data_IF_938599213809
#
_entry.id   IF_938599213809
#
_cell.length_a   1.000
_cell.length_b   1.000
_cell.length_c   1.000
_cell.angle_alpha   90.00
_cell.angle_beta   90.00
_cell.angle_gamma   90.00
#
_symmetry.space_group_name_H-M   'P 1'
#
loop_
_entity.id
_entity.type
_entity.pdbx_description
1 polymer ?
#
# COMPACT_ATOMS: atom_id res chain seq x y z
N UNK A 1 26.37 -11.67 -42.79
CA UNK A 1 26.37 -9.92 -43.06
C UNK A 1 24.63 -10.30 -43.08
N UNK A 2 24.42 -11.58 -43.65
CA UNK A 2 22.69 -11.71 -44.42
C UNK A 2 21.95 -12.07 -43.41
N UNK A 3 22.70 -13.04 -42.19
CA UNK A 3 21.96 -13.45 -41.21
C UNK A 3 21.30 -12.22 -40.28
N UNK A 4 21.77 -10.95 -40.17
CA UNK A 4 21.25 -9.77 -39.32
C UNK A 4 20.27 -9.31 -39.98
N UNK A 5 19.78 -9.49 -41.31
CA UNK A 5 18.80 -8.75 -42.07
C UNK A 5 17.58 -9.89 -42.59
N UNK A 6 17.96 -11.02 -41.93
CA UNK A 6 17.00 -12.13 -42.79
C UNK A 6 15.27 -12.37 -41.88
N UNK A 7 14.83 -11.67 -41.19
CA UNK A 7 13.86 -12.07 -40.58
C UNK A 7 13.16 -10.21 -40.53
N UNK A 8 11.79 -9.98 -41.43
CA UNK A 8 11.39 -8.97 -41.28
C UNK A 8 10.92 -8.76 -39.97
N UNK A 9 10.87 -7.26 -39.48
CA UNK A 9 10.17 -6.79 -37.83
C UNK A 9 9.05 -5.71 -38.13
N UNK A 10 7.53 -6.48 -37.69
CA UNK A 10 6.83 -5.21 -37.59
C UNK A 10 6.64 -4.27 -36.46
N UNK A 11 6.41 -2.91 -36.73
CA UNK A 11 5.70 -1.88 -35.88
C UNK A 11 4.57 -1.93 -35.65
N UNK A 12 4.12 -1.20 -34.51
CA UNK A 12 2.73 -0.97 -34.63
C UNK A 12 1.90 -0.22 -35.97
N UNK A 13 2.74 0.76 -36.32
CA UNK A 13 2.62 1.91 -37.46
C UNK A 13 2.49 0.88 -39.00
N UNK A 14 2.86 -0.23 -38.98
CA UNK A 14 2.88 -1.06 -40.05
C UNK A 14 2.05 -1.99 -40.03
N UNK A 15 0.59 -2.22 -38.79
CA UNK A 15 -0.14 -3.52 -38.82
C UNK A 15 -1.70 -2.06 -38.32
N UNK A 16 -2.45 -2.82 -38.58
CA UNK A 16 -3.79 -2.81 -38.28
C UNK A 16 -4.51 -3.77 -37.02
N UNK A 17 -5.64 -3.89 -36.75
CA UNK A 17 -6.27 -4.47 -35.90
C UNK A 17 -7.29 -4.80 -36.81
N UNK A 18 -8.00 -5.72 -37.06
CA UNK A 18 -9.16 -6.80 -37.46
C UNK A 18 -9.71 -6.47 -37.22
N UNK A 19 -11.04 -5.90 -37.44
CA UNK A 19 -12.34 -6.13 -36.73
C UNK A 19 -12.99 -6.90 -36.93
N UNK A 20 -13.55 -7.82 -35.60
CA UNK A 20 -14.19 -8.73 -35.09
C UNK A 20 -15.47 -8.77 -34.98
N UNK A 21 -16.22 -9.49 -35.08
CA UNK A 21 -17.67 -9.49 -34.42
C UNK A 21 -17.17 -9.69 -32.88
N UNK A 22 -18.40 -8.80 -32.48
CA UNK A 22 -18.07 -9.13 -30.72
C UNK A 22 -19.88 -9.09 -30.55
N UNK A 23 -20.21 -9.90 -29.03
CA UNK A 23 -21.13 -10.08 -28.75
C UNK A 23 -21.47 -9.56 -27.27
N UNK A 24 -20.09 -8.46 -26.90
CA UNK A 24 -20.47 -7.55 -24.89
C UNK A 24 -19.78 -6.37 -25.69
N UNK A 25 -20.42 -5.20 -24.97
CA UNK A 25 -20.31 -3.72 -24.96
C UNK A 25 -19.08 -3.42 -23.95
N UNK A 26 -18.20 -2.27 -24.40
CA UNK A 26 -17.04 -2.07 -24.09
C UNK A 26 -16.88 -2.03 -22.10
N UNK A 27 -18.31 -2.13 -21.80
CA UNK A 27 -18.42 -1.67 -20.10
C UNK A 27 -18.05 -3.49 -19.52
N UNK A 28 -18.04 -4.63 -20.46
CA UNK A 28 -18.02 -5.71 -20.24
C UNK A 28 -17.00 -6.96 -20.27
N UNK A 29 -16.29 -5.85 -20.84
CA UNK A 29 -14.73 -6.59 -21.51
C UNK A 29 -13.71 -6.71 -19.73
N UNK A 30 -13.49 -7.98 -19.65
CA UNK A 30 -12.41 -8.33 -18.65
C UNK A 30 -11.04 -8.06 -19.21
N UNK A 31 -10.42 -7.34 -18.32
CA UNK A 31 -9.05 -6.46 -18.45
C UNK A 31 -8.56 -7.21 -17.47
N UNK A 32 -8.35 -8.25 -16.79
CA UNK A 32 -7.93 -8.56 -15.83
C UNK A 32 -6.71 -9.66 -16.77
N UNK A 33 -5.64 -9.33 -16.20
CA UNK A 33 -3.90 -9.93 -16.64
C UNK A 33 -3.02 -11.03 -15.67
N UNK A 34 -2.80 -11.74 -16.29
CA UNK A 34 -1.64 -12.16 -15.23
C UNK A 34 0.24 -11.61 -15.58
N UNK A 35 0.58 -11.17 -14.69
CA UNK A 35 1.73 -10.26 -14.26
C UNK A 35 2.90 -12.18 -14.40
N UNK A 36 2.54 -12.72 -13.01
CA UNK A 36 2.99 -13.75 -12.51
C UNK A 36 2.25 -14.93 -12.46
N UNK A 37 2.83 -16.08 -12.14
CA UNK A 37 2.04 -17.22 -11.58
C UNK A 37 0.98 -17.00 -10.59
N UNK A 38 1.90 -16.01 -9.42
CA UNK A 38 0.74 -15.48 -8.34
C UNK A 38 0.28 -13.71 -8.08
N UNK A 39 0.34 -13.10 -9.40
CA UNK A 39 -0.27 -11.99 -9.28
C UNK A 39 -0.84 -12.12 -10.71
N UNK A 40 -2.28 -11.46 -10.40
CA UNK A 40 -3.15 -11.09 -11.45
C UNK A 40 -3.33 -9.44 -10.82
N UNK A 41 -3.25 -8.43 -11.82
CA UNK A 41 -3.41 -7.15 -12.32
C UNK A 41 -5.17 -7.46 -12.89
N UNK A 42 -5.82 -5.76 -12.98
CA UNK A 42 -7.43 -5.66 -12.83
C UNK A 42 -7.29 -5.41 -14.10
N UNK A 43 -6.23 -4.83 -14.75
CA UNK A 43 -6.02 -3.75 -16.40
C UNK A 43 -4.37 -4.85 -16.52
N UNK A 44 -4.19 -4.33 -17.98
CA UNK A 44 -2.88 -4.81 -18.19
C UNK A 44 -1.76 -3.80 -17.95
N UNK A 45 -1.68 -3.05 -17.33
CA UNK A 45 -1.61 -1.68 -17.36
C UNK A 45 0.07 -1.52 -16.16
N UNK A 46 1.32 -1.34 -16.25
CA UNK A 46 2.57 -1.57 -15.49
C UNK A 46 2.95 -0.33 -15.73
N UNK A 47 3.84 0.60 -14.96
CA UNK A 47 4.67 2.09 -15.47
C UNK A 47 6.13 1.55 -15.06
N UNK A 48 6.82 1.96 -16.04
CA UNK A 48 8.16 1.95 -16.14
C UNK A 48 9.22 2.63 -14.81
N UNK A 49 9.95 1.67 -15.11
CA UNK A 49 10.82 1.75 -13.44
C UNK A 49 11.85 3.06 -14.11
N UNK A 50 11.52 4.13 -14.34
CA UNK A 50 11.95 5.18 -15.09
C UNK A 50 12.09 6.00 -13.69
N UNK A 51 13.06 7.22 -13.36
CA UNK A 51 13.63 8.51 -12.31
C UNK A 51 12.61 9.00 -12.72
N UNK A 52 11.84 9.51 -12.14
CA UNK A 52 11.05 11.01 -12.40
C UNK A 52 9.75 10.78 -12.95
N UNK A 53 9.45 9.22 -13.08
CA UNK A 53 8.31 8.94 -13.50
C UNK A 53 7.47 7.89 -12.50
N UNK A 54 8.17 6.82 -12.19
CA UNK A 54 7.91 6.15 -11.10
C UNK A 54 8.44 5.89 -10.17
N UNK A 55 7.88 6.43 -9.17
CA UNK A 55 7.85 6.33 -7.59
C UNK A 55 6.63 6.33 -6.57
N UNK A 56 6.39 6.39 -5.53
CA UNK A 56 5.34 5.88 -4.89
C UNK A 56 4.05 6.34 -5.33
N UNK A 57 4.30 7.95 -5.77
CA UNK A 57 2.68 8.80 -5.85
C UNK A 57 2.43 8.04 -7.45
N UNK A 58 3.21 7.34 -8.04
CA UNK A 58 2.81 7.13 -9.56
C UNK A 58 2.06 5.17 -9.39
N UNK A 59 2.92 4.82 -8.24
CA UNK A 59 2.57 3.72 -7.58
C UNK A 59 1.18 3.68 -7.38
N UNK A 60 0.99 4.26 -6.56
CA UNK A 60 -0.45 4.60 -5.96
C UNK A 60 -1.35 4.64 -6.92
N UNK A 61 -1.46 5.56 -7.69
CA UNK A 61 -1.90 6.26 -8.88
C UNK A 61 -2.03 4.66 -9.92
N UNK A 62 -1.76 4.45 -10.29
CA UNK A 62 -1.79 2.90 -11.24
C UNK A 62 -2.26 1.66 -10.59
N UNK A 63 -1.70 1.61 -9.37
CA UNK A 63 -2.39 0.63 -8.74
C UNK A 63 -3.58 0.57 -7.81
N UNK A 64 -4.36 1.84 -8.07
CA UNK A 64 -5.91 2.10 -7.50
C UNK A 64 -7.01 1.96 -8.64
N UNK A 65 -6.15 1.89 -9.90
CA UNK A 65 -6.42 1.89 -11.30
C UNK A 65 -6.59 0.51 -11.91
N UNK A 66 -5.84 -0.79 -10.93
CA UNK A 66 -5.81 -2.10 -11.02
C UNK A 66 -4.90 -2.36 -11.93
N UNK A 67 -3.58 -1.38 -11.85
CA UNK A 67 -2.27 -1.72 -12.35
C UNK A 67 -1.23 -1.66 -11.25
N UNK A 68 -0.37 -1.80 -12.03
CA UNK A 68 1.55 -1.92 -10.94
C UNK A 68 2.22 -0.49 -11.13
N UNK A 69 2.29 -0.27 -10.42
CA UNK A 69 4.34 0.46 -10.07
C UNK A 69 5.03 0.09 -10.48
N UNK A 70 6.08 -0.03 -10.78
CA UNK A 70 7.64 -0.67 -10.70
C UNK A 70 8.57 0.92 -10.28
N UNK A 71 8.73 1.09 -9.19
CA UNK A 71 9.29 1.89 -8.30
C UNK A 71 11.18 1.97 -9.11
N UNK A 72 11.36 3.21 -9.71
CA UNK A 72 12.93 3.03 -10.24
C UNK A 72 14.37 2.87 -9.05
N UNK A 73 15.42 2.62 -9.54
CA UNK A 73 16.59 2.37 -8.80
C UNK A 73 17.51 3.03 -8.71
N UNK A 74 17.31 4.04 -9.50
CA UNK A 74 18.06 5.41 -9.48
C UNK A 74 17.99 6.25 -8.37
N UNK A 75 17.91 5.63 -7.00
CA UNK A 75 18.28 6.15 -5.32
C UNK A 75 18.94 5.32 -4.52
N UNK A 76 19.23 5.75 -3.67
CA UNK A 76 20.00 4.81 -2.59
C UNK A 76 18.90 3.71 -2.20
N UNK A 77 19.54 2.56 -1.75
CA UNK A 77 18.58 1.09 -0.78
C UNK A 77 17.68 1.75 0.12
N UNK A 78 18.01 2.35 0.80
CA UNK A 78 16.86 2.90 1.81
C UNK A 78 15.87 3.95 1.23
N UNK A 79 15.99 4.39 0.43
CA UNK A 79 15.30 5.04 -0.47
C UNK A 79 14.25 4.73 -0.92
N UNK A 80 14.69 3.63 -1.74
CA UNK A 80 14.09 2.93 -2.72
C UNK A 80 12.69 1.87 -1.94
N UNK A 81 13.55 1.28 -0.55
CA UNK A 81 12.43 0.75 0.27
C UNK A 81 11.80 1.70 1.35
N UNK A 82 12.07 2.58 1.25
CA UNK A 82 10.90 3.86 1.76
C UNK A 82 9.81 4.27 1.32
N UNK A 83 10.25 4.22 -0.49
CA UNK A 83 8.76 4.56 -1.58
C UNK A 83 8.43 3.25 -1.84
N UNK A 84 8.89 1.82 -1.57
CA UNK A 84 7.79 0.78 -1.83
C UNK A 84 7.01 0.87 -0.42
N UNK A 85 7.50 1.00 1.05
CA UNK A 85 6.61 0.84 2.14
C UNK A 85 6.01 2.09 2.16
N UNK A 86 5.78 3.92 1.44
CA UNK A 86 4.93 4.24 1.03
C UNK A 86 3.58 4.19 0.56
N UNK A 87 3.75 3.07 -0.81
CA UNK A 87 3.08 2.41 -1.41
C UNK A 87 2.20 1.34 -0.21
N UNK A 88 2.91 0.52 0.27
CA UNK A 88 2.30 -0.25 0.80
C UNK A 88 1.52 0.27 1.88
N UNK A 89 1.74 1.50 2.93
CA UNK A 89 1.21 2.34 3.76
C UNK A 89 -0.20 2.95 3.17
N UNK A 90 -0.30 3.28 1.91
CA UNK A 90 -1.05 4.20 1.44
C UNK A 90 -2.59 3.93 1.31
N UNK A 91 -2.59 2.62 1.24
CA UNK A 91 -4.05 1.60 1.77
C UNK A 91 -4.08 0.65 2.04
N UNK A 92 -4.73 0.46 2.91
CA UNK A 92 -4.81 -1.07 3.84
C UNK A 92 -6.16 -1.24 4.07
N UNK A 93 -6.74 -2.01 3.59
CA UNK A 93 -8.49 -2.24 4.13
C UNK A 93 -8.49 -2.41 5.69
N UNK A 94 -7.31 -3.35 6.39
CA UNK A 94 -6.90 -3.02 7.74
C UNK A 94 -5.60 -3.26 7.98
N UNK A 95 -5.61 -1.89 8.26
CA UNK A 95 -4.42 -1.52 8.75
C UNK A 95 -3.09 -2.32 9.38
N UNK A 96 -2.52 -3.48 9.12
CA UNK A 96 -2.06 -4.54 10.14
C UNK A 96 -0.75 -3.75 11.08
N UNK A 97 -0.53 -4.35 12.17
CA UNK A 97 0.16 -3.17 13.30
C UNK A 97 0.04 -2.13 12.68
N UNK A 98 -0.79 -1.39 13.27
CA UNK A 98 -0.74 0.76 13.39
C UNK A 98 0.30 0.74 14.39
N UNK A 99 0.33 2.07 14.51
CA UNK A 99 1.05 2.76 14.93
C UNK A 99 0.36 2.95 16.68
N UNK A 100 1.19 2.31 17.47
CA UNK A 100 0.12 2.70 18.96
C UNK A 100 1.57 3.27 20.20
N UNK A 101 0.98 4.20 20.78
CA UNK A 101 1.31 4.12 21.78
C UNK A 101 1.19 3.91 22.95
N UNK A 102 1.94 4.02 24.61
CA UNK A 102 1.55 3.69 26.06
C UNK A 102 1.02 5.04 26.51
N UNK A 103 0.05 4.81 27.41
CA UNK A 103 -0.55 5.99 28.06
C UNK A 103 0.34 6.99 28.96
N UNK A 104 1.64 6.55 29.06
CA UNK A 104 2.32 6.99 29.72
C UNK A 104 3.49 8.16 28.78
N UNK A 105 3.11 8.48 27.37
CA UNK A 105 3.42 8.81 26.75
C UNK A 105 2.83 10.07 26.81
N UNK A 106 3.30 11.60 26.32
CA UNK A 106 2.94 13.19 26.20
C UNK A 106 1.78 13.29 24.93
N UNK A 107 1.11 13.72 25.46
CA UNK A 107 0.33 14.42 24.08
C UNK A 107 1.16 15.11 23.03
N UNK A 108 2.28 15.34 23.33
CA UNK A 108 3.33 16.27 22.23
C UNK A 108 4.14 14.97 21.36
N UNK A 109 4.11 13.83 22.06
CA UNK A 109 4.41 12.37 21.47
C UNK A 109 3.53 12.39 20.70
N UNK A 110 2.16 11.84 20.91
CA UNK A 110 1.13 11.36 19.71
C UNK A 110 0.94 12.34 18.60
N UNK A 111 1.36 13.99 19.24
CA UNK A 111 0.86 15.01 17.76
C UNK A 111 2.23 14.59 16.96
N UNK A 112 3.18 14.63 17.33
CA UNK A 112 4.58 14.47 16.48
C UNK A 112 4.22 12.95 15.80
N UNK A 113 4.10 12.14 16.43
CA UNK A 113 3.82 11.05 15.81
C UNK A 113 2.67 11.34 14.89
N UNK A 114 1.27 12.08 14.50
CA UNK A 114 0.43 11.89 13.84
C UNK A 114 0.93 13.15 12.65
N UNK A 115 1.41 13.98 13.11
CA UNK A 115 2.07 14.98 12.12
C UNK A 115 3.15 14.51 11.19
N UNK A 116 3.99 13.40 12.11
CA UNK A 116 5.51 12.76 10.69
C UNK A 116 4.41 11.43 9.86
N UNK A 117 3.53 10.91 10.03
CA UNK A 117 2.86 10.13 9.48
C UNK A 117 1.32 10.57 8.99
N UNK A 118 0.98 11.41 9.19
CA UNK A 118 -0.05 12.34 8.10
C UNK A 118 -1.50 11.42 8.91
N UNK A 119 -0.95 10.46 10.01
CA UNK A 119 -2.72 9.86 10.70
C UNK A 119 -3.18 10.79 11.64
N UNK A 120 -4.57 10.23 11.87
CA UNK A 120 -5.80 11.36 12.66
C UNK A 120 -5.85 10.82 14.17
N UNK A 121 -4.98 9.92 14.20
CA UNK A 121 -5.51 9.23 15.63
C UNK A 121 -4.49 7.98 15.92
N UNK A 122 -4.28 7.64 17.24
CA UNK A 122 -3.23 6.28 17.45
C UNK A 122 -3.64 5.66 18.54
N UNK A 123 -4.24 4.49 18.56
CA UNK A 123 -4.54 3.62 19.33
C UNK A 123 -3.80 3.48 20.56
N UNK A 124 -3.89 3.09 22.06
CA UNK A 124 -3.43 3.23 22.82
C UNK A 124 -2.93 2.09 23.68
N UNK A 125 -1.91 1.13 23.89
CA UNK A 125 -2.02 0.22 24.07
C UNK A 125 -0.67 -0.22 25.65
N UNK A 126 -1.24 -1.01 26.43
CA UNK A 126 -0.15 -1.45 27.61
C UNK A 126 1.10 -1.94 27.02
N UNK A 127 2.05 -2.37 27.82
CA UNK A 127 3.41 -3.18 28.10
C UNK A 127 2.84 -4.76 26.94
N UNK A 128 1.77 -4.93 26.98
CA UNK A 128 1.20 -6.13 26.72
C UNK A 128 0.72 -5.90 25.30
N UNK A 129 0.75 -4.72 24.49
CA UNK A 129 -0.24 -4.79 23.68
C UNK A 129 -1.60 -5.06 23.67
N UNK A 130 -2.26 -4.59 24.89
CA UNK A 130 -3.48 -4.78 24.96
C UNK A 130 -4.16 -3.47 24.52
N UNK A 131 -5.11 -3.18 23.60
CA UNK A 131 -6.22 -1.86 23.62
C UNK A 131 -6.66 -1.24 24.67
N UNK A 132 -6.19 -0.16 25.35
CA UNK A 132 -6.88 0.63 26.43
C UNK A 132 -7.40 1.71 26.54
N UNK A 133 -6.98 2.52 25.14
CA UNK A 133 -7.47 3.22 24.37
C UNK A 133 -7.33 3.74 22.99
N UNK A 134 -7.88 5.24 23.10
CA UNK A 134 -7.47 6.22 21.48
C UNK A 134 -6.92 7.04 21.65
N UNK A 135 -6.49 7.80 20.80
CA UNK A 135 -5.94 9.34 21.33
C UNK A 135 -6.61 9.96 19.59
N UNK A 136 -7.07 10.82 19.07
CA UNK A 136 -7.07 11.38 17.86
C UNK A 136 -6.89 12.89 18.04
N UNK A 137 -6.76 13.26 16.21
CA UNK A 137 -6.79 15.48 16.65
C UNK A 137 -8.05 15.44 17.23
N UNK A 138 -8.94 15.16 17.01
CA UNK A 138 -10.42 15.77 17.68
C UNK A 138 -9.61 15.94 19.44
N UNK A 139 -9.04 14.94 20.19
CA UNK A 139 -9.02 15.63 21.53
C UNK A 139 -7.83 15.76 21.52
N UNK A 140 -7.09 16.11 20.71
CA UNK A 140 -5.55 17.43 20.75
C UNK A 140 -5.66 18.86 20.67
N UNK A 141 -7.24 18.97 19.62
CA UNK A 141 -7.45 20.00 19.10
C UNK A 141 -7.88 21.74 19.67
N UNK A 142 -8.50 21.51 21.18
CA UNK A 142 -8.40 22.75 22.46
C UNK A 142 -7.30 22.33 23.25
N UNK A 143 -6.42 21.22 23.12
CA UNK A 143 -5.60 21.38 24.06
C UNK A 143 -4.33 22.16 24.18
N UNK A 144 -3.85 22.30 25.12
CA UNK A 144 -2.69 23.78 25.71
C UNK A 144 -1.84 23.18 25.84
N UNK A 145 -2.07 22.36 27.06
CA UNK A 145 -0.78 21.61 27.36
C UNK A 145 -0.27 20.06 26.93
N UNK A 146 0.40 20.29 26.00
CA UNK A 146 1.16 19.06 25.54
C UNK A 146 2.30 18.56 26.27
N UNK A 147 2.35 18.61 27.69
CA UNK A 147 3.07 17.97 28.37
C UNK A 147 2.22 17.01 29.39
N UNK A 148 0.96 16.92 29.49
CA UNK A 148 0.10 16.23 29.83
C UNK A 148 0.24 14.40 29.32
N UNK A 149 0.07 13.59 30.53
CA UNK A 149 0.35 12.32 29.63
C UNK A 149 -0.96 12.03 29.17
N UNK A 150 -0.85 10.92 27.54
CA UNK A 150 -1.90 10.44 26.99
C UNK A 150 -3.26 9.92 27.59
N UNK A 151 -2.65 9.28 28.94
CA UNK A 151 -4.27 8.81 29.85
C UNK A 151 -5.37 10.06 30.34
N UNK A 152 -4.79 11.25 30.64
CA UNK A 152 -5.47 12.39 31.04
C UNK A 152 -6.77 13.03 29.88
N UNK A 153 -6.38 12.63 28.28
CA UNK A 153 -6.93 13.12 27.50
C UNK A 153 -7.50 11.93 26.23
N UNK A 154 -6.84 10.82 26.60
CA UNK A 154 -7.81 9.50 25.45
C UNK A 154 -8.59 9.20 26.31
N UNK A 155 -9.72 8.70 24.52
CA UNK A 155 -10.85 8.42 24.86
C UNK A 155 -10.86 6.65 25.43
N UNK A 156 -10.63 6.00 26.95
CA UNK A 156 -10.87 5.08 27.01
C UNK A 156 -12.16 4.12 27.40
N UNK A 157 -13.21 5.04 27.58
CA UNK A 157 -14.83 4.10 28.21
C UNK A 157 -15.01 4.24 26.28
N UNK A 158 -16.43 2.89 27.03
CA UNK A 158 -16.86 2.72 25.76
C UNK A 158 -16.06 2.67 24.38
N UNK A 159 -14.65 1.70 24.39
CA UNK A 159 -14.06 1.68 23.42
C UNK A 159 -15.02 0.99 22.31
N UNK A 160 -14.83 1.67 21.03
CA UNK A 160 -15.43 0.31 20.01
C UNK A 160 -14.93 -0.06 19.30
N UNK A 161 -14.85 -1.75 19.40
CA UNK A 161 -13.74 -2.59 18.58
C UNK A 161 -14.41 -4.11 17.77
N UNK A 162 -13.39 -4.32 16.91
CA UNK A 162 -14.24 -5.34 15.96
C UNK A 162 -13.13 -6.38 15.62
N UNK A 163 -13.45 -7.98 15.78
CA UNK A 163 -12.13 -8.97 15.92
C UNK A 163 -11.57 -9.12 14.39
N UNK A 164 -10.53 -9.35 14.69
CA UNK A 164 -9.76 -10.06 13.62
C UNK A 164 -10.66 -10.86 12.74
N UNK A 165 -10.80 -10.65 11.01
CA UNK A 165 -11.41 -11.20 9.78
C UNK A 165 -12.89 -9.84 9.66
N UNK A 166 -12.83 -8.76 10.48
CA UNK A 166 -13.92 -7.84 10.33
C UNK A 166 -13.54 -7.49 8.81
N UNK A 167 -14.69 -7.48 7.68
CA UNK A 167 -14.93 -6.99 6.89
C UNK A 167 -15.24 -5.62 7.01
N UNK A 168 -14.61 -4.59 5.66
CA UNK A 168 -14.77 -3.02 5.24
C UNK A 168 -16.49 -2.85 5.45
N UNK A 169 -17.01 -3.89 4.67
CA UNK A 169 -18.87 -3.11 4.86
C UNK A 169 -19.36 -3.33 6.37
N UNK A 170 -19.29 -4.36 7.63
CA UNK A 170 -18.97 -4.52 8.42
C UNK A 170 -18.50 -3.24 9.47
N UNK A 171 -17.35 -2.85 9.25
CA UNK A 171 -16.73 -1.69 9.70
C UNK A 171 -17.27 -0.73 9.60
N UNK A 172 -17.86 -0.36 8.24
CA UNK A 172 -18.63 0.69 7.73
C UNK A 172 -19.75 1.12 8.68
N UNK A 173 -20.76 0.02 8.59
CA UNK A 173 -21.50 -0.24 9.37
C UNK A 173 -21.29 0.40 11.11
N UNK A 174 -20.71 -0.03 11.54
CA UNK A 174 -20.03 -0.51 12.96
C UNK A 174 -19.99 1.77 13.15
N UNK A 175 -19.00 1.82 12.60
CA UNK A 175 -18.08 3.13 12.12
C UNK A 175 -19.42 4.28 12.22
N UNK A 176 -20.44 4.20 10.89
CA UNK A 176 -21.52 5.23 11.02
C UNK A 176 -22.42 4.64 12.04
N UNK A 177 -22.48 3.60 12.66
CA UNK A 177 -23.56 3.72 14.18
C UNK A 177 -23.32 4.59 15.47
N UNK A 178 -22.31 3.96 15.58
CA UNK A 178 -21.13 4.77 16.57
C UNK A 178 -20.28 6.35 16.74
N UNK A 179 -20.89 6.76 15.13
CA UNK A 179 -20.41 8.22 14.70
C UNK A 179 -18.79 8.55 14.86
N UNK A 180 -18.32 7.30 14.86
CA UNK A 180 -16.44 7.02 15.03
C UNK A 180 -15.64 7.07 13.51
N UNK A 181 -14.23 7.43 13.75
CA UNK A 181 -13.72 7.62 12.45
C UNK A 181 -12.68 6.42 12.43
N UNK A 182 -12.49 5.78 13.30
CA UNK A 182 -11.38 4.88 13.93
C UNK A 182 -11.97 3.80 14.29
N UNK A 183 -11.72 2.50 13.83
CA UNK A 183 -12.18 1.01 14.51
C UNK A 183 -11.11 0.15 14.76
N UNK A 184 -10.46 -0.07 15.93
CA UNK A 184 -9.16 -0.61 16.29
C UNK A 184 -10.11 -2.63 15.87
N UNK A 185 -8.89 -3.26 15.32
CA UNK A 185 -9.08 -4.25 15.63
C UNK A 185 -8.50 -5.38 16.45
N UNK A 186 -8.96 -6.58 17.03
CA UNK A 186 -8.85 -6.76 18.02
C UNK A 186 -8.77 -8.37 18.15
N UNK A 187 -7.66 -9.17 19.06
CA UNK A 187 -7.99 -10.25 19.28
C UNK A 187 -8.92 -10.44 20.36
N UNK A 188 -9.42 -11.71 20.77
CA UNK A 188 -10.08 -12.50 21.79
C UNK A 188 -9.34 -11.65 23.29
N UNK A 189 -8.44 -11.57 23.42
CA UNK A 189 -7.94 -11.33 24.66
C UNK A 189 -7.30 -9.16 24.88
N UNK A 190 -8.20 -9.05 23.84
CA UNK A 190 -8.08 -7.28 23.39
C UNK A 190 -6.41 -7.39 23.08
N UNK A 191 -5.78 -7.49 22.65
CA UNK A 191 -4.56 -7.45 21.52
C UNK A 191 -4.83 -6.64 20.41
N UNK A 192 -3.89 -5.36 20.36
CA UNK A 192 -4.41 -4.58 19.18
C UNK A 192 -3.63 -5.30 17.91
N UNK A 193 -4.59 -5.35 17.18
CA UNK A 193 -3.85 -6.61 15.45
C UNK A 193 -4.01 -5.74 14.50
N UNK A 194 -4.91 -4.44 14.22
CA UNK A 194 -5.38 -4.05 13.29
C UNK A 194 -6.44 -2.48 13.46
N UNK A 195 -6.31 -1.36 12.48
CA UNK A 195 -7.22 -0.22 12.71
C UNK A 195 -7.42 -0.28 11.32
N UNK A 196 -8.94 0.11 11.24
CA UNK A 196 -10.15 0.46 10.31
C UNK A 196 -9.88 1.87 10.49
N UNK A 197 -10.01 2.86 9.44
CA UNK A 197 -10.36 4.21 9.06
C UNK A 197 -11.77 4.31 8.36
N UNK A 198 -12.66 5.51 8.29
CA UNK A 198 -13.37 5.94 7.10
C UNK A 198 -12.76 6.40 6.18
N UNK A 199 -11.77 6.67 6.47
CA UNK A 199 -10.19 7.21 4.93
C UNK A 199 -10.07 5.92 4.12
N UNK A 200 -10.15 4.35 4.70
CA UNK A 200 -9.62 3.14 3.73
C UNK A 200 -11.17 2.98 3.36
N UNK A 201 -12.19 3.01 3.89
CA UNK A 201 -13.66 2.50 3.09
C UNK A 201 -13.72 3.48 2.07
N UNK A 202 -13.78 5.01 1.99
CA UNK A 202 -14.01 6.21 1.13
C UNK A 202 -13.11 5.34 0.07
N UNK A 203 -12.12 4.95 0.38
CA UNK A 203 -11.16 4.78 -0.87
C UNK A 203 -11.17 3.09 -1.14
N UNK A 204 -12.04 2.17 -1.09
CA UNK A 204 -12.22 1.17 -1.35
C UNK A 204 -13.37 1.36 -1.84
N UNK A 205 -14.37 2.35 -1.75
CA UNK A 205 -15.52 2.65 -2.43
C UNK A 205 -15.08 3.49 -3.87
N UNK A 206 -14.17 4.58 -4.17
CA UNK A 206 -14.13 4.78 -4.92
C UNK A 206 -12.64 4.22 -5.84
N UNK A 207 -12.24 3.19 -5.42
CA UNK A 207 -11.15 2.41 -6.04
C UNK A 207 -11.79 0.78 -6.26
N UNK A 208 -12.61 0.52 -6.32
CA UNK A 208 -13.67 -1.01 -6.21
C UNK A 208 -12.01 -1.56 -7.87
N UNK A 209 -11.70 -1.23 -8.29
CA UNK A 209 -11.09 -2.37 -8.85
C UNK A 209 -9.09 -1.79 -8.89
N UNK A 210 -8.57 -1.34 -8.02
CA UNK A 210 -7.54 -1.44 -7.36
C UNK A 210 -6.72 -2.72 -7.25
N UNK A 211 -5.57 -2.90 -7.67
CA UNK A 211 -4.71 -4.12 -7.48
C UNK A 211 -3.85 -4.22 -6.14
N UNK A 212 -4.53 -5.42 -5.34
CA UNK A 212 -4.10 -5.97 -4.22
C UNK A 212 -3.71 -6.97 -3.84
N UNK A 213 -2.52 -6.81 -2.36
CA UNK A 213 -2.09 -8.18 -2.02
C UNK A 213 -3.41 -8.80 -1.48
N UNK A 214 -2.91 -10.12 -0.87
CA UNK A 214 -3.87 -10.84 0.18
C UNK A 214 -4.33 -9.86 1.14
N UNK A 215 -3.22 -8.91 1.82
CA UNK A 215 -3.55 -8.36 3.12
C UNK A 215 -4.50 -6.54 2.83
N UNK A 216 -4.94 -6.75 1.46
CA UNK A 216 -5.78 -5.70 0.81
C UNK A 216 -4.97 -4.09 1.07
N UNK A 217 -3.42 -4.77 0.86
CA UNK A 217 -2.68 -3.01 0.01
C UNK A 217 -2.14 -3.43 -0.97
N UNK A 218 -1.98 -1.76 -1.28
CA UNK A 218 -1.85 -2.01 -3.43
C UNK A 218 -0.77 -2.77 -3.49
N UNK A 219 -0.87 -3.28 -4.81
CA UNK A 219 0.71 -3.77 -5.50
C UNK A 219 1.50 -2.78 -5.67
N UNK A 220 2.84 -3.53 -5.71
CA UNK A 220 3.61 -2.64 -5.74
C UNK A 220 4.96 -3.23 -6.38
N UNK A 221 5.78 -2.71 -7.23
CA UNK A 221 7.03 -3.53 -7.85
C UNK A 221 7.94 -2.94 -7.63
N UNK A 222 9.33 -3.73 -8.27
CA UNK A 222 10.84 -2.63 -7.80
C UNK A 222 11.32 -2.98 -8.92
N UNK A 223 12.80 -1.98 -9.60
CA UNK A 223 13.63 -2.42 -9.99
C UNK A 223 14.87 -2.68 -9.95
N UNK A 224 15.65 -3.88 -10.19
CA UNK A 224 16.71 -4.12 -9.42
C UNK A 224 17.85 -4.03 -10.15
N UNK A 225 19.28 -3.89 -10.36
CA UNK A 225 20.10 -3.97 -11.64
C UNK A 225 20.89 -4.98 -11.08
N UNK A 226 21.65 -5.62 -11.99
CA UNK A 226 22.91 -6.46 -11.85
C UNK A 226 24.07 -6.16 -10.75
N UNK A 227 24.24 -5.54 -10.06
CA UNK A 227 25.05 -4.65 -9.54
C UNK A 227 25.62 -5.14 -8.13
N UNK A 228 26.62 -5.01 -8.01
CA UNK A 228 27.14 -5.64 -6.27
C UNK A 228 26.27 -5.69 -4.92
N UNK A 229 25.48 -4.48 -5.14
CA UNK A 229 24.36 -4.31 -4.16
C UNK A 229 22.88 -5.33 -4.46
N UNK A 230 23.17 -5.51 -5.80
CA UNK A 230 21.68 -6.34 -5.94
C UNK A 230 21.19 -6.98 -4.74
N UNK A 231 21.32 -7.93 -3.63
CA UNK A 231 20.79 -8.71 -3.27
C UNK A 231 20.92 -7.85 -1.73
N UNK A 232 21.28 -7.04 -1.50
CA UNK A 232 21.03 -6.07 -0.32
C UNK A 232 19.53 -5.23 -0.34
N UNK A 233 19.79 -4.95 -1.60
CA UNK A 233 18.52 -3.84 -2.61
C UNK A 233 17.52 -4.76 -2.28
N UNK A 234 17.68 -6.33 -2.77
CA UNK A 234 16.38 -7.41 -2.91
C UNK A 234 15.97 -7.25 -1.73
N UNK A 235 16.54 -7.52 -0.41
CA UNK A 235 16.32 -7.41 1.19
C UNK A 235 15.81 -6.53 1.41
N UNK A 236 16.27 -5.64 1.21
CA UNK A 236 15.53 -4.17 1.52
C UNK A 236 14.44 -4.12 1.44
N UNK A 237 14.12 -4.10 0.11
CA UNK A 237 12.98 -3.83 -0.86
C UNK A 237 11.91 -4.95 -0.10
N UNK A 238 12.25 -5.91 -0.30
CA UNK A 238 11.28 -7.44 0.42
C UNK A 238 10.93 -6.74 1.84
N UNK A 239 11.67 -6.73 2.42
CA UNK A 239 11.43 -6.28 3.71
C UNK A 239 10.23 -5.34 4.29
N UNK A 240 10.33 -4.36 3.42
CA UNK A 240 9.89 -3.48 3.18
C UNK A 240 8.34 -3.96 1.94
N UNK A 241 8.21 -5.06 1.71
CA UNK A 241 6.42 -6.02 1.49
C UNK A 241 6.40 -5.48 -0.28
N UNK A 242 8.05 -5.69 -1.09
CA UNK A 242 7.32 -5.47 -2.38
C UNK A 242 6.83 -6.67 -3.06
N UNK A 243 5.63 -6.79 -4.11
CA UNK A 243 5.00 -7.41 -4.97
C UNK A 243 6.10 -8.90 -5.74
N UNK A 244 6.77 -7.77 -6.42
CA UNK A 244 7.25 -8.37 -7.47
C UNK A 244 8.97 -7.35 -7.63
N UNK A 245 9.62 -7.89 -8.53
CA UNK A 245 11.00 -7.57 -8.47
C UNK A 245 11.15 -7.20 -9.90
N UNK A 246 11.81 -6.44 -11.06
CA UNK A 246 12.13 -6.28 -11.94
C UNK A 246 13.64 -6.42 -12.16
N UNK A 247 14.39 -7.38 -12.93
CA UNK A 247 15.49 -6.98 -13.29
C UNK A 247 15.25 -5.58 -14.66
N UNK A 248 16.20 -4.95 -14.15
CA UNK A 248 15.86 -3.22 -14.83
C UNK A 248 17.83 -3.34 -15.80
N UNK A 249 17.16 -3.36 -16.97
CA UNK A 249 18.93 -3.01 -17.37
C UNK A 249 18.66 -2.97 -19.12
N UNK A 250 19.66 -1.81 -19.92
CA UNK A 250 19.25 -1.18 -21.07
C UNK A 250 19.57 -3.02 -22.48
N UNK A 251 19.77 -3.98 -22.22
CA UNK A 251 19.51 -5.31 -23.02
C UNK A 251 19.94 -6.54 -21.75
N UNK A 252 18.21 -7.12 -21.50
CA UNK A 252 17.97 -8.09 -21.04
C UNK A 252 18.28 -9.39 -21.29
N UNK A 253 19.17 -9.83 -22.46
CA UNK A 253 19.15 -10.82 -23.12
C UNK A 253 20.69 -10.71 -23.20
N UNK A 254 21.68 -9.92 -22.08
CA UNK A 254 22.70 -9.93 -21.74
C UNK A 254 23.58 -11.27 -20.81
N UNK A 255 24.74 -11.49 -21.45
CA UNK A 255 25.25 -12.88 -20.44
C UNK A 255 25.10 -12.22 -18.73
N UNK A 256 25.57 -10.99 -18.65
CA UNK A 256 25.39 -10.77 -16.99
C UNK A 256 24.27 -10.56 -16.36
N UNK A 257 22.88 -10.34 -17.22
CA UNK A 257 21.66 -10.56 -16.72
C UNK A 257 20.84 -11.62 -16.43
N UNK A 258 21.59 -12.59 -17.16
CA UNK A 258 21.00 -14.76 -17.44
C UNK A 258 22.27 -15.25 -15.96
N UNK A 259 23.31 -14.78 -15.99
CA UNK A 259 24.08 -15.33 -15.32
C UNK A 259 24.02 -15.16 -13.72
#
# INVERSE_FOLDING_TARGET
>A
MEEKFSKEGLTFDDVLLVPQASDFTPNEVDLTTKLTKNITLNIPLMSSAMDTVTESSMAIAIAREGGIGIIHKNMTIEQQAAEVDKVKRSENGVIANPFSLSENHTLKDADELMGKYKISGVPICDDNNVLIGIITNRDLRFETDFAKKIKDAMTSENLITAPVGTTLSEAQKLLSKHKIEKLPIVDEKNHLKGLITIKDIEKAIRYPNSARDKNGRLLVGAAIGVTNDALERVKAVYDAGVDVVVLDSAHGHSKNIIN
#
